data_IF_945984450640
#
_entry.id   IF_945984450640
#
_cell.length_a   1.000
_cell.length_b   1.000
_cell.length_c   1.000
_cell.angle_alpha   90.00
_cell.angle_beta   90.00
_cell.angle_gamma   90.00
#
_symmetry.space_group_name_H-M   'P 1'
#
loop_
_entity.id
_entity.type
_entity.pdbx_description
1 polymer ?
#
# COMPACT_ATOMS: atom_id res chain seq x y z
N UNK A 1 6.42 -27.57 -16.83
CA UNK A 1 5.24 -26.84 -16.43
C UNK A 1 5.43 -26.24 -15.67
N UNK A 2 5.77 -25.01 -15.17
CA UNK A 2 6.29 -23.83 -13.91
C UNK A 2 4.61 -24.01 -13.45
N UNK A 3 4.55 -24.18 -11.90
CA UNK A 3 2.99 -23.99 -11.41
C UNK A 3 3.14 -22.66 -10.95
N UNK A 4 1.59 -21.94 -11.70
CA UNK A 4 1.30 -21.04 -10.61
C UNK A 4 0.66 -20.67 -9.54
N UNK A 5 1.37 -20.04 -8.61
CA UNK A 5 0.47 -19.62 -7.19
C UNK A 5 0.26 -18.15 -7.09
N UNK A 6 -0.85 -18.39 -6.34
CA UNK A 6 -1.29 -16.70 -6.10
C UNK A 6 -0.38 -16.39 -5.33
N UNK A 7 0.17 -15.22 -4.63
CA UNK A 7 0.76 -14.47 -3.84
C UNK A 7 0.42 -14.99 -2.51
N UNK A 8 -1.34 -15.14 -1.82
CA UNK A 8 -1.12 -16.06 -0.93
C UNK A 8 -0.77 -17.06 -0.77
N UNK A 9 -1.21 -18.33 -1.50
CA UNK A 9 -0.35 -19.21 -1.14
C UNK A 9 0.92 -19.51 -1.41
N UNK A 10 2.15 -18.58 -2.21
CA UNK A 10 3.43 -18.49 -2.87
C UNK A 10 3.86 -18.30 -0.98
N UNK A 11 2.90 -17.17 -0.77
CA UNK A 11 3.58 -16.65 1.02
C UNK A 11 3.53 -17.49 1.83
N UNK A 12 2.12 -18.02 1.85
CA UNK A 12 1.70 -19.19 3.04
C UNK A 12 2.89 -20.27 3.02
N UNK A 13 2.99 -21.07 1.62
CA UNK A 13 4.04 -21.92 1.37
C UNK A 13 5.38 -22.17 2.20
N UNK A 14 6.04 -20.56 1.71
CA UNK A 14 7.30 -20.38 2.62
C UNK A 14 7.50 -19.76 3.80
N UNK A 15 6.42 -19.28 4.55
CA UNK A 15 6.39 -19.78 5.96
C UNK A 15 5.97 -20.94 6.72
N UNK A 16 5.11 -22.11 5.81
CA UNK A 16 4.61 -23.16 6.69
C UNK A 16 5.67 -23.92 7.49
N UNK A 17 7.42 -24.18 6.62
CA UNK A 17 8.35 -24.68 7.20
C UNK A 17 8.95 -24.25 8.00
N UNK A 18 8.74 -22.60 8.82
CA UNK A 18 9.30 -22.00 10.20
C UNK A 18 8.46 -21.92 11.45
N UNK A 19 9.07 -22.88 12.41
CA UNK A 19 8.41 -23.01 13.45
C UNK A 19 8.10 -21.74 13.96
N UNK A 20 7.15 -21.51 14.50
CA UNK A 20 6.37 -20.23 15.19
C UNK A 20 6.24 -19.09 14.41
N UNK A 21 5.72 -19.39 13.06
CA UNK A 21 4.82 -18.45 12.28
C UNK A 21 3.98 -17.89 13.02
N UNK A 22 3.57 -16.98 12.67
CA UNK A 22 1.52 -16.23 13.55
C UNK A 22 0.96 -15.87 12.37
N UNK A 23 1.72 -15.67 11.19
CA UNK A 23 1.10 -15.57 10.04
C UNK A 23 0.97 -13.82 9.39
N UNK A 24 1.47 -13.31 10.79
CA UNK A 24 1.65 -11.42 10.71
C UNK A 24 1.87 -11.24 9.29
N UNK A 25 3.15 -11.81 8.60
CA UNK A 25 3.52 -11.54 7.81
C UNK A 25 2.99 -11.63 6.64
N UNK A 26 2.15 -12.94 6.24
CA UNK A 26 1.12 -13.03 5.50
C UNK A 26 0.02 -12.02 5.31
N UNK A 27 -0.27 -11.75 6.40
CA UNK A 27 -1.28 -10.47 6.66
C UNK A 27 -0.52 -8.95 5.53
N UNK A 28 0.73 -8.95 6.55
CA UNK A 28 1.25 -7.10 5.96
C UNK A 28 1.50 -7.67 4.54
N UNK A 29 2.12 -8.70 3.66
CA UNK A 29 2.44 -8.67 2.59
C UNK A 29 0.57 -8.54 1.36
N UNK A 30 -0.12 -9.16 2.22
CA UNK A 30 -1.64 -8.95 1.31
C UNK A 30 -2.44 -7.63 0.96
N UNK A 31 -1.81 -7.07 2.65
CA UNK A 31 -2.06 -5.66 2.44
C UNK A 31 -1.60 -4.49 1.49
N UNK A 32 -0.28 -4.68 1.08
CA UNK A 32 0.99 -4.51 0.21
C UNK A 32 0.31 -4.66 -1.00
N UNK A 33 -0.50 -6.04 -1.33
CA UNK A 33 -1.13 -6.41 -2.83
C UNK A 33 -2.73 -5.77 -3.29
N UNK A 34 -3.13 -5.34 -1.92
CA UNK A 34 -4.36 -4.79 -1.85
C UNK A 34 -3.95 -3.18 -2.08
N UNK A 35 -2.86 -2.74 -1.80
CA UNK A 35 -2.72 -1.14 -1.95
C UNK A 35 -1.92 -1.33 -3.72
N UNK A 36 -1.27 -2.37 -4.41
CA UNK A 36 -0.88 -2.42 -5.59
C UNK A 36 -2.35 -2.69 -6.69
N UNK A 37 -3.01 -2.93 -6.25
CA UNK A 37 -4.25 -3.42 -6.98
C UNK A 37 -4.93 -2.55 -7.19
N UNK A 38 -5.66 -1.66 -6.16
CA UNK A 38 -5.76 -0.23 -6.06
C UNK A 38 -5.31 0.54 -6.86
N UNK A 39 -4.31 0.97 -6.89
CA UNK A 39 -3.01 1.63 -7.65
C UNK A 39 -3.25 1.22 -9.46
N UNK A 40 -3.11 -0.34 -9.94
CA UNK A 40 -3.43 -0.48 -10.61
C UNK A 40 -4.73 -0.40 -11.00
N UNK A 41 -5.88 -0.08 -10.43
CA UNK A 41 -6.83 -0.18 -10.89
C UNK A 41 -7.37 1.32 -10.86
N UNK A 42 -6.78 1.96 -10.38
CA UNK A 42 -6.89 3.75 -10.69
C UNK A 42 -5.94 4.48 -12.13
N UNK A 43 -4.90 3.68 -12.53
CA UNK A 43 -4.31 3.55 -13.46
C UNK A 43 -4.86 3.48 -14.72
N UNK A 44 -5.65 2.21 -14.94
CA UNK A 44 -7.00 1.62 -15.38
C UNK A 44 -7.76 2.63 -15.95
N UNK A 45 -8.36 2.98 -15.23
CA UNK A 45 -9.25 4.01 -15.23
C UNK A 45 -8.95 5.60 -15.53
N UNK A 46 -7.37 6.06 -15.26
CA UNK A 46 -7.41 7.27 -15.86
C UNK A 46 -6.96 7.50 -16.74
N UNK A 47 -6.94 6.18 -17.77
CA UNK A 47 -6.59 6.16 -19.48
C UNK A 47 -8.03 6.88 -20.09
N UNK A 48 -9.28 6.81 -18.97
CA UNK A 48 -10.22 7.45 -19.35
C UNK A 48 -10.85 7.93 -18.68
N UNK A 49 -10.12 8.19 -17.87
CA UNK A 49 -10.89 10.12 -17.60
C UNK A 49 -9.24 11.05 -17.36
N UNK A 50 -9.44 12.61 -17.71
CA UNK A 50 -8.23 13.11 -17.96
C UNK A 50 -7.35 12.67 -16.39
N UNK A 51 -7.61 12.49 -15.80
CA UNK A 51 -7.06 12.05 -14.68
C UNK A 51 -5.70 11.93 -14.57
N UNK A 52 -4.83 10.79 -15.71
CA UNK A 52 -3.55 10.70 -15.96
C UNK A 52 -3.02 12.05 -16.69
N UNK A 53 -2.42 13.29 -16.32
CA UNK A 53 -2.11 14.17 -16.90
C UNK A 53 -1.28 15.05 -15.85
N UNK A 54 -0.45 15.57 -16.10
CA UNK A 54 0.10 16.68 -15.33
C UNK A 54 -0.75 17.92 -15.14
N UNK A 55 -1.39 18.42 -13.84
CA UNK A 55 -1.99 19.63 -14.07
C UNK A 55 -1.87 20.43 -14.49
N UNK A 56 -0.66 20.96 -14.62
CA UNK A 56 0.06 22.16 -14.62
C UNK A 56 0.49 23.06 -14.11
N UNK A 57 0.51 22.44 -12.97
CA UNK A 57 0.60 22.97 -11.62
C UNK A 57 1.88 22.31 -11.53
N UNK A 58 3.00 23.19 -10.39
CA UNK A 58 4.43 23.13 -9.88
C UNK A 58 4.13 22.86 -8.72
N UNK A 59 4.46 21.90 -7.84
CA UNK A 59 4.53 21.82 -6.14
C UNK A 59 4.94 23.16 -5.66
N UNK A 60 5.27 23.37 -4.36
CA UNK A 60 6.41 24.09 -3.36
C UNK A 60 7.42 23.98 -3.65
N UNK A 61 7.86 22.89 -4.33
CA UNK A 61 9.59 22.16 -4.26
C UNK A 61 9.51 22.50 -5.94
N UNK A 62 8.81 22.73 -6.81
CA UNK A 62 9.28 23.32 -8.11
C UNK A 62 9.16 22.20 -9.25
N UNK A 63 8.72 21.11 -8.83
CA UNK A 63 8.14 19.86 -9.31
C UNK A 63 6.62 19.67 -9.83
N UNK A 64 6.45 18.83 -11.18
CA UNK A 64 5.42 18.97 -11.88
C UNK A 64 4.32 18.08 -10.76
N UNK A 65 3.42 18.69 -10.80
CA UNK A 65 2.40 17.62 -9.30
C UNK A 65 2.26 16.16 -9.93
N UNK A 66 3.06 14.94 -9.60
CA UNK A 66 2.29 13.82 -10.03
C UNK A 66 1.03 13.02 -9.13
N UNK A 67 0.42 13.76 -9.53
CA UNK A 67 -1.16 12.86 -8.82
C UNK A 67 -1.07 11.87 -8.36
N UNK A 68 -0.33 11.11 -9.46
CA UNK A 68 -0.32 9.52 -8.86
C UNK A 68 0.40 8.97 -7.61
N UNK A 69 1.42 9.79 -7.00
CA UNK A 69 2.18 9.58 -6.07
C UNK A 69 1.27 10.25 -4.73
N UNK A 70 0.77 11.22 -4.98
CA UNK A 70 -0.18 11.62 -4.25
C UNK A 70 -1.30 10.53 -3.67
N UNK A 71 -2.10 9.68 -4.92
CA UNK A 71 -2.82 9.18 -4.84
C UNK A 71 -2.24 7.76 -4.57
N UNK A 72 -1.03 7.32 -4.65
CA UNK A 72 -0.06 5.55 -4.69
C UNK A 72 -0.40 6.00 -2.69
N UNK A 73 0.27 7.20 -2.16
CA UNK A 73 0.96 7.64 -0.63
C UNK A 73 -0.86 7.35 0.19
N UNK A 74 -1.64 7.85 -0.25
CA UNK A 74 -3.30 7.66 0.22
C UNK A 74 -3.75 6.41 0.14
N UNK A 75 -3.52 5.80 -0.70
CA UNK A 75 -4.16 4.43 -0.53
C UNK A 75 -3.14 3.50 0.10
N UNK A 76 -1.94 3.47 0.18
CA UNK A 76 -1.33 2.90 1.44
C UNK A 76 -1.93 3.30 2.52
N UNK A 77 -1.43 4.47 2.88
CA UNK A 77 -2.20 5.04 4.45
C UNK A 77 -3.94 4.28 4.43
N UNK A 78 -4.52 4.25 3.99
CA UNK A 78 -5.79 3.73 4.02
C UNK A 78 -5.89 2.47 3.92
N UNK A 79 -4.94 1.58 2.99
CA UNK A 79 -4.78 0.20 3.65
C UNK A 79 -4.13 -0.16 4.73
N UNK A 80 -3.32 0.66 5.00
CA UNK A 80 -2.39 0.15 6.51
C UNK A 80 -3.43 1.02 7.54
N UNK A 81 -3.93 2.07 7.71
CA UNK A 81 -4.94 2.76 8.88
C UNK A 81 -5.37 1.75 10.37
N UNK A 82 -6.06 0.27 9.60
CA UNK A 82 -7.01 -0.24 10.49
C UNK A 82 -5.71 -1.39 10.45
N UNK A 83 -4.69 -1.51 10.30
CA UNK A 83 -4.04 -2.91 10.14
C UNK A 83 -2.97 -2.70 11.79
N UNK A 84 -3.36 -3.40 12.60
CA UNK A 84 -2.97 -3.53 14.25
C UNK A 84 -1.11 -4.03 14.00
N UNK A 85 -1.18 -4.72 12.91
CA UNK A 85 0.14 -5.72 12.26
C UNK A 85 1.36 -3.91 12.37
N UNK A 86 0.78 -3.07 12.03
CA UNK A 86 1.72 -1.71 11.60
C UNK A 86 1.51 -0.34 12.27
N UNK A 87 2.68 -0.15 13.20
CA UNK A 87 2.51 0.99 13.86
C UNK A 87 2.28 2.37 13.48
N UNK A 88 3.75 2.36 12.33
CA UNK A 88 4.09 3.49 11.37
C UNK A 88 4.41 3.52 10.16
N UNK A 89 3.50 4.47 9.22
CA UNK A 89 4.21 3.95 8.23
C UNK A 89 5.11 5.56 7.66
N UNK A 90 6.43 5.43 6.71
CA UNK A 90 7.15 6.35 6.07
C UNK A 90 6.83 6.20 4.60
N UNK A 91 6.63 7.50 3.81
CA UNK A 91 6.40 7.54 3.00
C UNK A 91 7.37 9.14 2.02
N UNK A 92 7.85 8.75 1.03
CA UNK A 92 8.62 9.70 0.36
C UNK A 92 7.65 11.14 0.43
N UNK A 93 6.31 10.75 0.75
CA UNK A 93 5.40 11.59 0.22
C UNK A 93 5.16 12.85 1.21
N UNK A 94 5.82 12.09 2.31
CA UNK A 94 5.81 12.72 4.20
C UNK A 94 6.72 13.08 4.55
N UNK A 95 6.16 14.63 5.23
CA UNK A 95 7.52 15.03 5.64
C UNK A 95 7.87 14.40 7.13
N UNK A 96 6.89 13.87 7.79
CA UNK A 96 6.85 13.01 9.03
C UNK A 96 6.29 11.52 9.24
N UNK A 97 7.07 10.85 9.61
CA UNK A 97 6.43 9.37 9.94
C UNK A 97 4.40 9.60 10.26
N UNK A 98 3.75 8.81 9.84
CA UNK A 98 2.34 8.83 9.81
C UNK A 98 1.92 7.79 11.14
N UNK A 99 1.78 7.69 12.40
CA UNK A 99 1.91 7.04 13.25
C UNK A 99 0.46 6.57 13.32
N UNK A 100 0.24 5.39 13.26
CA UNK A 100 -1.21 4.15 12.96
C UNK A 100 -2.04 4.31 14.31
N UNK A 101 -2.45 4.84 14.35
CA UNK A 101 -3.61 5.16 16.31
C UNK A 101 -3.49 3.66 15.93
N UNK A 102 -3.01 3.57 17.39
CA UNK A 102 -3.83 2.08 17.95
C UNK A 102 -5.21 2.59 17.99
N UNK A 103 -6.22 1.04 18.34
CA UNK A 103 -7.35 1.26 18.20
C UNK A 103 -7.16 1.27 19.78
N UNK A 104 -8.02 2.50 20.62
CA UNK A 104 -7.87 2.91 22.35
C UNK A 104 -8.37 1.71 22.55
N UNK A 105 -7.45 0.82 23.59
CA UNK A 105 -7.54 -0.15 24.20
C UNK A 105 -8.67 -0.28 25.21
N UNK A 106 -9.88 -0.76 24.56
CA UNK A 106 -11.32 -1.04 25.39
C UNK A 106 -11.54 -2.39 25.02
N UNK A 107 -10.38 -3.57 25.88
CA UNK A 107 -10.84 -5.00 25.87
C UNK A 107 -9.31 -5.79 26.60
#
# INVERSE_FOLDING_TARGET
>A
MTPRFSLSTHTFREQAPIPGTSGEFSRIIMQIALGGKLIAQDLRKAGLSQFLGSTGLINVQGEEVQKLDERANQIFLDVFEHMELVSTLVSEEMEKPYLIKEADGQG
#
